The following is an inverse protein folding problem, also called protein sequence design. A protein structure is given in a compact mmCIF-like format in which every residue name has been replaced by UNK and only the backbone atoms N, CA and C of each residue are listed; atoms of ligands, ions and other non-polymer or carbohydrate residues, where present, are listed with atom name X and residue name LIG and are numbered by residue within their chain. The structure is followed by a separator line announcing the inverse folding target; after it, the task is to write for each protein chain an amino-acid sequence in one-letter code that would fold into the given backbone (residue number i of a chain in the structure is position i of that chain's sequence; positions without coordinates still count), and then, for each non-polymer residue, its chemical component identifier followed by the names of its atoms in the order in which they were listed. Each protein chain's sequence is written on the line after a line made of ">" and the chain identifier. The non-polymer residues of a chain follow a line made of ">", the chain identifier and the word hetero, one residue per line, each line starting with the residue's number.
data_IF_055947534017
#
_entry.id   IF_055947534017
#
_cell.length_a   1.000
_cell.length_b   1.000
_cell.length_c   1.000
_cell.angle_alpha   90.00
_cell.angle_beta   90.00
_cell.angle_gamma   90.00
#
_symmetry.space_group_name_H-M   'P 1'
#
loop_
_entity.id
_entity.type
_entity.pdbx_description
1 polymer ?
#
# COMPACT_ATOMS: atom_id res chain seq x y z
N UNK A 1 16.24 36.94 22.20
CA UNK A 1 15.59 38.20 21.34
C UNK A 1 14.93 37.13 19.98
N UNK A 2 13.63 37.42 19.55
CA UNK A 2 13.04 37.06 19.09
C UNK A 2 13.67 36.85 17.45
N UNK A 3 14.40 37.64 17.17
CA UNK A 3 15.14 37.85 15.71
C UNK A 3 15.80 36.79 15.31
N UNK A 4 16.55 36.44 16.45
CA UNK A 4 17.91 35.21 16.35
C UNK A 4 17.17 34.06 16.06
N UNK A 5 16.40 33.86 16.66
CA UNK A 5 15.38 32.16 16.11
C UNK A 5 15.33 32.38 14.61
N UNK A 6 14.88 33.32 14.33
CA UNK A 6 14.14 32.94 13.25
C UNK A 6 15.60 32.72 12.25
N UNK A 7 16.73 33.28 12.26
CA UNK A 7 18.10 33.08 11.74
C UNK A 7 18.60 31.77 12.01
N UNK A 8 18.66 31.06 13.09
CA UNK A 8 18.89 29.68 13.67
C UNK A 8 17.51 28.75 12.84
N UNK A 9 16.79 29.01 12.49
CA UNK A 9 15.95 28.30 11.87
C UNK A 9 15.98 27.77 10.07
N UNK A 10 16.65 28.77 9.78
CA UNK A 10 17.27 29.26 8.37
C UNK A 10 18.52 28.03 8.17
N UNK A 11 19.39 27.97 9.24
CA UNK A 11 20.40 27.02 9.01
C UNK A 11 20.26 25.16 9.43
N UNK A 12 18.82 24.94 10.09
CA UNK A 12 18.07 23.82 9.63
C UNK A 12 18.09 22.68 8.43
N UNK A 13 17.64 24.45 7.55
CA UNK A 13 16.96 24.09 6.41
C UNK A 13 17.87 23.75 5.36
N UNK A 14 17.65 22.37 4.60
CA UNK A 14 18.38 22.12 3.59
C UNK A 14 19.09 22.90 1.90
N UNK A 15 19.50 23.67 1.80
CA UNK A 15 20.09 24.63 0.93
C UNK A 15 19.84 24.07 -0.12
N UNK A 16 19.62 22.59 -0.76
CA UNK A 16 19.26 21.90 -1.86
C UNK A 16 17.92 22.12 -2.47
N UNK A 17 17.33 22.20 -1.39
CA UNK A 17 15.86 22.25 -1.23
C UNK A 17 15.25 23.48 -1.25
N UNK A 18 14.11 23.94 -2.32
CA UNK A 18 13.39 24.73 -1.97
C UNK A 18 12.60 24.95 -0.82
N UNK A 19 12.55 26.13 0.06
CA UNK A 19 11.61 26.29 0.64
C UNK A 19 10.51 26.99 -0.27
N UNK A 20 9.31 26.55 -0.08
CA UNK A 20 8.24 27.13 -0.54
C UNK A 20 7.20 28.17 -0.10
N UNK A 21 6.73 29.26 -1.06
CA UNK A 21 5.69 30.32 -0.32
C UNK A 21 4.28 29.96 -0.27
N UNK A 22 3.50 30.29 0.47
CA UNK A 22 2.40 30.07 0.72
C UNK A 22 1.44 29.65 -1.07
N UNK A 23 0.59 28.67 -1.20
CA UNK A 23 -0.26 28.60 -2.16
C UNK A 23 0.84 28.08 -3.06
N UNK A 24 1.18 27.06 -3.00
CA UNK A 24 2.29 26.32 -3.62
C UNK A 24 2.49 24.54 -3.80
N UNK A 25 1.66 23.42 -4.18
CA UNK A 25 1.72 22.69 -4.34
C UNK A 25 2.88 21.43 -3.95
N UNK A 26 2.78 20.22 -2.81
CA UNK A 26 4.46 19.97 -2.59
C UNK A 26 4.05 18.64 -2.96
N UNK A 27 5.20 17.49 -3.56
CA UNK A 27 4.68 16.37 -2.85
C UNK A 27 6.36 15.49 -2.98
N UNK A 28 6.26 14.09 -3.10
CA UNK A 28 7.70 13.81 -2.89
C UNK A 28 8.16 13.57 -4.79
N UNK A 29 9.33 14.17 -4.10
CA UNK A 29 10.37 14.08 -5.67
C UNK A 29 11.71 13.13 -5.33
N UNK A 30 11.37 11.89 -4.68
CA UNK A 30 12.45 11.14 -4.56
C UNK A 30 13.63 11.56 -3.98
N UNK A 31 14.01 12.60 -3.53
CA UNK A 31 15.08 12.95 -2.93
C UNK A 31 15.63 13.80 -4.30
N UNK A 32 15.12 14.20 -5.36
CA UNK A 32 15.39 15.08 -6.67
C UNK A 32 17.03 15.38 -6.38
N UNK A 33 17.22 16.30 -5.10
CA UNK A 33 18.65 16.77 -5.09
C UNK A 33 19.70 15.79 -4.54
N UNK A 34 19.34 14.62 -4.23
CA UNK A 34 20.05 13.41 -4.05
C UNK A 34 20.85 12.84 -5.07
N UNK A 35 19.69 12.50 -5.94
CA UNK A 35 20.20 12.24 -7.29
C UNK A 35 20.90 12.76 -8.23
N UNK A 36 20.62 14.25 -8.06
CA UNK A 36 21.29 15.43 -9.47
C UNK A 36 22.88 15.24 -8.82
N UNK A 37 22.69 15.33 -6.93
CA UNK A 37 24.42 15.37 -6.88
C UNK A 37 25.39 14.15 -7.06
N UNK A 38 24.28 12.82 -7.26
CA UNK A 38 25.15 11.68 -6.89
C UNK A 38 25.55 11.62 -8.49
N UNK A 39 24.17 11.76 -9.25
CA UNK A 39 24.42 11.67 -11.12
C UNK A 39 25.66 12.70 -11.44
N UNK A 40 25.85 14.25 -11.06
CA UNK A 40 26.60 15.20 -11.35
C UNK A 40 27.77 14.86 -10.96
N UNK A 41 28.15 14.12 -9.25
CA UNK A 41 29.60 13.57 -8.98
C UNK A 41 29.90 12.40 -9.52
N UNK A 42 29.27 11.36 -10.27
CA UNK A 42 29.53 10.30 -10.95
C UNK A 42 29.85 10.79 -12.29
N UNK A 43 29.26 11.56 -12.76
CA UNK A 43 29.76 12.13 -14.15
C UNK A 43 30.82 13.06 -14.06
N UNK A 44 31.58 13.79 -13.08
CA UNK A 44 32.56 14.05 -13.05
C UNK A 44 34.21 13.15 -12.84
N UNK A 45 33.91 12.41 -12.06
CA UNK A 45 34.56 11.01 -11.75
C UNK A 45 34.94 10.21 -13.62
N UNK A 46 33.75 10.43 -13.93
CA UNK A 46 33.80 9.54 -15.39
C UNK A 46 34.36 10.20 -16.45
N UNK A 47 34.74 11.50 -16.54
CA UNK A 47 35.28 11.97 -17.07
C UNK A 47 34.94 11.78 -18.48
N UNK A 48 35.98 10.84 -19.81
CA UNK A 48 35.60 10.75 -20.76
C UNK A 48 35.24 9.24 -21.23
N UNK A 49 35.05 8.54 -19.84
CA UNK A 49 35.33 7.17 -19.76
C UNK A 49 34.03 6.47 -20.17
N UNK A 50 32.57 7.24 -20.56
CA UNK A 50 31.69 7.27 -20.63
C UNK A 50 30.66 6.14 -19.74
N UNK A 51 31.36 5.66 -18.71
CA UNK A 51 31.10 5.41 -17.47
C UNK A 51 29.87 6.04 -16.30
N UNK A 52 28.98 6.87 -16.64
CA UNK A 52 28.00 7.81 -16.47
C UNK A 52 27.03 7.19 -15.61
N UNK A 53 26.99 5.72 -15.77
CA UNK A 53 25.77 5.00 -14.50
C UNK A 53 26.24 5.08 -12.77
N UNK A 54 25.20 5.60 -12.07
CA UNK A 54 24.92 5.53 -11.11
C UNK A 54 25.21 4.03 -10.49
N UNK A 55 26.26 3.90 -9.39
CA UNK A 55 25.99 2.40 -8.96
C UNK A 55 25.04 2.36 -7.75
N UNK A 56 24.80 1.56 -7.31
CA UNK A 56 23.21 0.87 -6.75
C UNK A 56 23.83 1.08 -5.16
N UNK A 57 22.92 1.52 -4.30
CA UNK A 57 23.50 2.37 -2.70
C UNK A 57 24.59 3.83 -3.11
N UNK A 58 24.71 3.78 -3.75
CA UNK A 58 25.72 4.99 -3.54
C UNK A 58 24.89 6.15 -3.41
N UNK A 59 23.66 6.38 -3.49
CA UNK A 59 22.77 7.34 -3.07
C UNK A 59 21.51 6.20 -2.30
N UNK A 60 21.25 7.41 -0.89
CA UNK A 60 20.06 6.69 -0.45
C UNK A 60 19.11 7.72 -0.18
N UNK A 61 17.75 7.54 -0.41
CA UNK A 61 16.67 8.59 0.20
C UNK A 61 16.63 8.70 1.41
N UNK A 62 15.91 10.04 1.75
CA UNK A 62 16.09 10.56 3.32
C UNK A 62 15.04 9.34 3.95
N UNK A 63 13.89 9.18 3.12
CA UNK A 63 13.20 7.68 3.63
C UNK A 63 14.01 6.74 3.98
N UNK A 64 14.20 6.29 3.28
CA UNK A 64 14.75 5.53 2.62
C UNK A 64 16.23 4.94 4.02
N UNK A 65 17.13 6.05 4.11
CA UNK A 65 18.28 6.16 5.12
C UNK A 65 17.68 6.41 6.50
N UNK A 66 16.47 6.80 6.67
CA UNK A 66 16.00 7.13 8.49
C UNK A 66 14.84 5.83 8.27
N UNK A 67 14.40 5.00 8.07
CA UNK A 67 14.22 3.64 8.30
C UNK A 67 14.77 2.42 8.85
N UNK A 68 14.94 2.46 9.90
CA UNK A 68 15.61 1.33 10.98
C UNK A 68 15.13 0.21 10.26
N UNK A 69 14.01 -0.08 9.80
CA UNK A 69 13.54 -1.82 9.30
C UNK A 69 14.32 -1.86 7.99
N UNK A 70 14.66 -0.90 6.87
CA UNK A 70 15.28 -0.85 5.91
C UNK A 70 13.84 -1.34 5.13
N UNK A 71 12.48 -1.35 4.92
CA UNK A 71 11.28 -1.16 4.19
C UNK A 71 11.74 -0.80 3.17
N UNK A 72 12.16 0.50 2.76
CA UNK A 72 12.18 1.32 1.79
C UNK A 72 13.68 0.92 0.78
N UNK A 73 13.11 0.38 0.05
CA UNK A 73 14.63 0.51 -1.45
C UNK A 73 14.25 1.43 -2.61
N UNK A 74 15.13 2.31 -2.77
CA UNK A 74 15.28 2.90 -3.60
C UNK A 74 16.70 3.04 -4.47
N UNK A 75 16.49 2.88 -6.03
CA UNK A 75 17.34 1.98 -7.23
C UNK A 75 16.92 2.41 -8.53
N UNK A 76 17.70 2.02 -9.43
CA UNK A 76 17.94 2.19 -10.82
C UNK A 76 17.13 0.98 -10.89
N UNK A 77 15.90 0.80 -12.21
CA UNK A 77 15.06 0.22 -12.36
C UNK A 77 15.91 -0.75 -13.70
N UNK A 78 16.31 0.12 -14.17
CA UNK A 78 17.04 -0.44 -15.35
C UNK A 78 18.49 -1.34 -15.33
N UNK A 79 18.82 -1.38 -13.55
CA UNK A 79 19.97 -2.40 -13.37
C UNK A 79 18.84 -3.63 -12.87
N UNK A 80 19.19 -4.62 -13.62
CA UNK A 80 18.42 -5.62 -13.11
C UNK A 80 19.35 -6.61 -11.51
N UNK A 81 20.54 -6.05 -11.20
CA UNK A 81 21.25 -6.64 -10.31
C UNK A 81 20.41 -5.73 -9.30
N UNK A 82 20.18 -4.43 -9.43
CA UNK A 82 19.63 -3.44 -8.02
C UNK A 82 18.28 -4.39 -7.15
N UNK A 83 18.78 -3.48 -5.52
CA UNK A 83 17.47 -4.33 -4.36
C UNK A 83 16.41 -3.98 -5.47
N UNK A 84 15.72 -2.53 -5.86
CA UNK A 84 14.63 -2.63 -6.28
C UNK A 84 14.18 -2.98 -7.72
N UNK A 85 15.14 -3.66 -8.37
CA UNK A 85 14.51 -4.79 -9.45
C UNK A 85 13.94 -6.15 -9.46
N UNK A 86 14.83 -6.36 -8.01
CA UNK A 86 14.64 -7.49 -7.22
C UNK A 86 13.76 -7.64 -6.83
N UNK A 87 13.10 -6.55 -5.81
CA UNK A 87 12.09 -6.69 -4.91
C UNK A 87 10.79 -6.08 -6.20
N UNK A 88 10.75 -5.74 -7.11
CA UNK A 88 9.51 -5.33 -8.10
C UNK A 88 9.74 -6.78 -9.17
N UNK A 89 10.18 -8.24 -8.65
CA UNK A 89 10.47 -8.92 -9.45
C UNK A 89 9.76 -10.37 -8.50
N UNK A 90 9.48 -9.80 -7.45
CA UNK A 90 8.56 -10.43 -6.27
C UNK A 90 7.11 -11.26 -6.12
N UNK A 91 7.05 -12.04 -6.10
CA UNK A 91 5.66 -12.52 -6.21
C UNK A 91 4.54 -11.39 -5.19
N UNK A 92 4.79 -10.79 -4.20
CA UNK A 92 4.50 -9.82 -3.67
C UNK A 92 4.60 -8.45 -3.81
N UNK A 93 4.87 -8.37 -4.80
CA UNK A 93 4.94 -6.94 -5.08
C UNK A 93 3.90 -6.56 -5.69
N UNK A 94 2.97 -5.69 -5.59
CA UNK A 94 1.73 -4.84 -6.19
C UNK A 94 1.80 -3.40 -6.33
N UNK A 95 1.14 -3.11 -7.15
CA UNK A 95 0.64 -1.88 -7.59
C UNK A 95 -0.47 -0.93 -7.05
N UNK A 96 -0.37 0.11 -6.32
CA UNK A 96 -1.70 0.73 -5.57
C UNK A 96 -2.56 1.22 -6.56
N UNK A 97 -3.74 0.80 -6.80
CA UNK A 97 -5.07 0.86 -7.83
C UNK A 97 -4.56 1.13 -8.87
N UNK A 98 -4.15 -0.51 -9.70
CA UNK A 98 -3.32 -0.90 -10.95
C UNK A 98 -4.56 -1.10 -11.76
N UNK A 99 -6.17 -1.45 -11.56
CA UNK A 99 -7.41 -1.22 -12.37
C UNK A 99 -7.01 0.39 -13.49
N UNK A 100 -6.43 1.52 -12.38
CA UNK A 100 -6.47 2.60 -13.06
C UNK A 100 -5.47 2.87 -14.36
N UNK A 101 -4.21 1.68 -14.31
CA UNK A 101 -3.51 2.08 -15.31
C UNK A 101 -2.30 3.39 -15.19
N UNK A 102 -2.14 3.49 -13.99
CA UNK A 102 -1.79 4.79 -13.53
C UNK A 102 0.20 4.75 -13.89
N UNK A 103 0.27 3.41 -13.32
CA UNK A 103 1.88 2.82 -13.61
C UNK A 103 2.63 3.18 -12.48
N UNK A 104 2.66 3.54 -11.31
CA UNK A 104 3.30 4.32 -10.47
C UNK A 104 4.68 3.60 -10.37
N UNK A 105 6.08 4.47 -10.09
CA UNK A 105 6.70 4.13 -9.80
C UNK A 105 6.85 3.50 -8.40
N UNK A 106 6.11 3.59 -7.47
CA UNK A 106 6.35 3.29 -6.55
C UNK A 106 5.55 1.99 -6.20
N UNK A 107 5.94 0.70 -6.23
CA UNK A 107 5.43 -0.21 -5.81
C UNK A 107 5.32 -0.98 -4.15
N UNK A 108 4.61 -2.03 -3.61
CA UNK A 108 4.58 -1.88 -2.12
C UNK A 108 4.69 -3.66 -2.29
N UNK A 109 5.40 -4.27 -1.14
CA UNK A 109 5.34 -5.69 -1.11
C UNK A 109 4.26 -5.90 -0.01
N UNK A 110 3.44 -6.96 -0.63
CA UNK A 110 2.56 -7.74 0.80
C UNK A 110 2.87 -7.93 2.15
N UNK A 111 2.56 -7.37 2.88
CA UNK A 111 2.19 -7.50 4.14
C UNK A 111 2.03 -9.24 4.19
N UNK A 112 2.70 -9.87 4.71
CA UNK A 112 2.95 -11.94 5.38
C UNK A 112 2.83 -11.27 6.74
N UNK A 113 1.66 -12.27 7.16
CA UNK A 113 1.33 -12.23 8.49
C UNK A 113 1.98 -13.95 8.59
N UNK A 114 2.56 -14.53 9.92
CA UNK A 114 2.21 -15.70 10.24
C UNK A 114 1.65 -15.84 11.73
N UNK A 115 0.25 -16.47 11.61
CA UNK A 115 -0.07 -16.41 12.15
C UNK A 115 -0.40 -18.12 13.16
N UNK A 116 0.03 -18.27 14.31
CA UNK A 116 -0.01 -19.32 15.05
C UNK A 116 -1.32 -20.16 14.93
N UNK A 117 -1.66 -21.24 14.62
CA UNK A 117 -2.56 -22.55 14.54
C UNK A 117 -2.99 -22.45 15.89
N UNK A 118 -2.59 -22.33 16.83
CA UNK A 118 -3.27 -22.73 18.31
C UNK A 118 -3.61 -21.34 18.93
N UNK A 119 -3.53 -20.26 18.46
CA UNK A 119 -4.14 -18.65 18.98
C UNK A 119 -5.61 -18.18 18.59
N UNK A 120 -6.22 -18.08 19.57
CA UNK A 120 -7.20 -16.94 19.82
C UNK A 120 -7.90 -16.33 17.96
N UNK A 121 -6.76 -15.90 17.71
CA UNK A 121 -7.14 -15.14 16.54
C UNK A 121 -6.72 -15.90 15.47
N UNK A 122 -6.60 -16.56 15.58
CA UNK A 122 -6.10 -17.63 13.93
C UNK A 122 -6.86 -17.65 12.83
N UNK A 123 -7.01 -16.99 11.55
CA UNK A 123 -7.37 -17.25 10.54
C UNK A 123 -6.63 -18.17 9.63
N UNK A 124 -6.76 -18.91 8.98
CA UNK A 124 -6.63 -20.02 7.87
C UNK A 124 -6.05 -19.00 6.78
N UNK A 125 -6.93 -17.86 6.64
CA UNK A 125 -6.52 -16.87 5.44
C UNK A 125 -6.44 -15.38 5.72
N UNK A 126 -5.48 -14.82 5.34
CA UNK A 126 -4.74 -13.56 6.02
C UNK A 126 -6.47 -12.33 5.52
N UNK A 127 -7.08 -11.47 6.52
CA UNK A 127 -7.65 -10.76 6.59
C UNK A 127 -7.41 -10.15 5.26
N UNK A 128 -6.19 -9.79 4.90
CA UNK A 128 -5.84 -9.01 3.03
C UNK A 128 -6.46 -9.38 2.05
N UNK A 129 -6.90 -10.71 2.13
CA UNK A 129 -7.64 -11.24 1.06
C UNK A 129 -9.01 -11.70 1.22
N UNK A 130 -10.09 -11.57 2.01
CA UNK A 130 -10.99 -11.79 3.20
C UNK A 130 -11.49 -10.22 2.26
N UNK A 131 -12.53 -10.52 1.44
CA UNK A 131 -13.36 -9.24 0.87
C UNK A 131 -14.72 -9.10 1.77
N UNK A 132 -14.50 -8.31 2.36
CA UNK A 132 -15.92 -8.07 3.28
C UNK A 132 -16.87 -8.53 2.50
N UNK A 133 -17.04 -8.40 1.44
CA UNK A 133 -18.15 -8.48 0.17
C UNK A 133 -18.60 -9.92 -0.49
N UNK A 134 -17.62 -10.41 0.50
CA UNK A 134 -17.93 -12.13 -0.25
C UNK A 134 -18.21 -13.13 1.28
N UNK A 135 -17.69 -12.78 2.28
CA UNK A 135 -18.02 -13.01 3.44
C UNK A 135 -19.88 -12.99 3.63
N UNK A 136 -20.36 -13.98 3.70
CA UNK A 136 -22.00 -13.96 4.43
C UNK A 136 -21.76 -13.52 5.53
N UNK A 137 -21.02 -12.75 6.91
CA UNK A 137 -21.01 -12.26 7.43
C UNK A 137 -21.17 -10.80 8.04
N UNK A 138 -21.95 -10.65 7.11
CA UNK A 138 -22.20 -9.13 7.18
C UNK A 138 -23.02 -9.21 8.78
N UNK A 139 -22.76 -8.80 9.87
CA UNK A 139 -23.56 -8.71 11.07
C UNK A 139 -24.21 -7.37 10.99
N UNK A 140 -25.47 -7.53 10.43
CA UNK A 140 -25.92 -6.65 9.99
C UNK A 140 -26.18 -5.43 11.52
N UNK A 141 -25.01 -4.67 11.48
CA UNK A 141 -25.37 -3.13 12.22
C UNK A 141 -26.48 -2.45 12.38
N UNK A 142 -28.06 -2.83 11.90
CA UNK A 142 -29.18 -2.18 12.06
C UNK A 142 -30.10 -3.49 12.74
N UNK A 143 -28.83 -3.72 13.23
CA UNK A 143 -29.98 -4.74 14.42
C UNK A 143 -29.80 -4.11 16.04
N UNK A 144 -28.66 -3.73 16.26
CA UNK A 144 -28.51 -3.16 17.62
C UNK A 144 -29.18 -1.50 17.56
N UNK A 145 -29.68 -1.11 16.54
CA UNK A 145 -30.10 0.19 17.06
C UNK A 145 -31.47 0.57 15.66
N UNK A 146 -32.41 0.12 16.00
CA UNK A 146 -33.87 -0.50 14.74
C UNK A 146 -33.82 0.98 14.19
N UNK A 147 -34.19 0.90 12.65
CA UNK A 147 -34.10 2.02 11.64
C UNK A 147 -35.88 2.32 12.06
N UNK A 148 -35.73 3.78 12.11
CA UNK A 148 -36.68 4.67 12.76
C UNK A 148 -37.84 5.14 11.32
N UNK A 149 -37.76 4.51 10.46
CA UNK A 149 -38.17 5.12 9.25
C UNK A 149 -38.96 3.85 8.33
N UNK A 150 -39.15 2.28 9.25
CA UNK A 150 -40.30 1.75 8.61
C UNK A 150 -41.65 1.61 8.87
N UNK A 151 -42.31 2.57 8.24
CA UNK A 151 -43.80 2.62 7.85
C UNK A 151 -44.31 1.55 7.76
N UNK A 152 -45.53 2.03 8.76
CA UNK A 152 -46.69 1.14 8.88
C UNK A 152 -47.25 0.92 7.27
N UNK A 153 -47.78 -0.36 7.11
CA UNK A 153 -48.90 -0.74 6.18
C UNK A 153 -49.56 -2.04 6.26
N UNK A 154 -50.98 -2.19 6.68
CA UNK A 154 -51.72 -3.52 6.96
C UNK A 154 -52.55 -4.30 5.90
N UNK A 155 -52.71 -5.46 6.50
CA UNK A 155 -53.64 -6.29 5.78
C UNK A 155 -52.77 -7.70 5.03
N UNK A 156 -52.92 -8.72 5.87
CA UNK A 156 -54.15 -9.18 6.51
C UNK A 156 -54.57 -11.01 6.03
N UNK A 157 -54.42 -12.43 6.78
CA UNK A 157 -55.41 -13.03 6.12
C UNK A 157 -54.23 -14.31 6.26
N UNK A 158 -54.74 -15.03 7.97
CA UNK A 158 -55.38 -16.01 7.81
C UNK A 158 -54.15 -17.41 7.22
N UNK A 159 -54.17 -18.29 8.51
CA UNK A 159 -54.15 -19.97 8.72
C UNK A 159 -53.07 -20.48 7.56
N UNK A 160 -52.71 -21.96 7.94
CA UNK A 160 -52.68 -22.81 8.83
C UNK A 160 -51.80 -23.93 8.21
N UNK A 161 -50.73 -24.75 8.93
CA UNK A 161 -50.90 -26.27 8.72
C UNK A 161 -49.69 -26.52 7.53
N UNK A 162 -48.96 -27.68 7.24
CA UNK A 162 -48.70 -29.03 7.92
C UNK A 162 -46.95 -29.38 8.09
N UNK A 163 -46.46 -29.88 8.62
CA UNK A 163 -45.42 -31.00 8.77
C UNK A 163 -45.16 -31.80 6.76
N UNK A 164 -44.64 -31.87 6.23
CA UNK A 164 -44.13 -33.11 5.86
C UNK A 164 -42.64 -33.47 5.55
N UNK A 165 -42.16 -33.86 6.06
CA UNK A 165 -40.86 -34.83 5.93
C UNK A 165 -40.83 -35.87 4.74
N UNK A 166 -39.82 -35.10 3.48
CA UNK A 166 -38.98 -36.41 2.69
C UNK A 166 -37.70 -36.34 2.42
N UNK A 167 -37.45 -37.53 2.61
CA UNK A 167 -35.77 -37.45 1.99
C UNK A 167 -35.64 -38.37 1.10
N UNK A 168 -34.74 -37.46 -0.14
CA UNK A 168 -34.42 -38.06 -1.28
C UNK A 168 -33.33 -37.86 -1.77
N UNK A 169 -32.15 -38.70 -1.91
CA UNK A 169 -30.59 -38.81 -1.80
C UNK A 169 -30.19 -38.19 -2.74
N UNK A 170 -28.52 -38.00 -3.09
CA UNK A 170 -28.17 -37.54 -3.80
C UNK A 170 -27.59 -37.85 -5.28
N UNK A 171 -27.74 -37.01 -6.42
CA UNK A 171 -27.67 -37.18 -7.76
C UNK A 171 -26.00 -36.31 -8.10
N UNK A 172 -25.50 -37.00 -8.47
CA UNK A 172 -23.79 -36.49 -9.14
C UNK A 172 -23.47 -36.53 -10.45
N UNK A 173 -22.71 -35.73 -10.36
CA UNK A 173 -21.22 -35.50 -12.06
C UNK A 173 -21.87 -34.87 -13.16
N UNK A 174 -20.89 -33.83 -13.62
CA UNK A 174 -20.72 -33.73 -14.80
C UNK A 174 -20.30 -32.17 -14.92
N UNK A 175 -19.43 -31.61 -15.53
CA UNK A 175 -18.30 -32.11 -16.46
C UNK A 175 -18.52 -30.71 -17.64
N UNK A 176 -17.85 -29.79 -17.47
CA UNK A 176 -16.97 -28.70 -18.55
C UNK A 176 -16.38 -27.65 -18.00
#
# INVERSE_FOLDING_TARGET
>A
RPTDEWELLKLVKNPDVSVRMRGVMEKCTFCLQRIESAKISRKVAARDSGDVAVPDGTLKTACQQACPAEAIAFGNLNDEQSTVSKWKHDSRNYSVLDYLHTKPRTTYLARVRNPRAGMPDFHEYPLSTSDPARDDDYVDVNDVHGNPYVHHGTHGGDHGSDHHDEKSAPNGKGGH
#
